data_IF_822940063052
#
_entry.id   IF_822940063052
#
_cell.length_a   1.000
_cell.length_b   1.000
_cell.length_c   1.000
_cell.angle_alpha   90.00
_cell.angle_beta   90.00
_cell.angle_gamma   90.00
#
_symmetry.space_group_name_H-M   'P 1'
#
loop_
_entity.id
_entity.type
_entity.pdbx_description
1 polymer ?
#
# COMPACT_ATOMS: atom_id res chain seq x y z
N UNK A 1 0.08 9.64 11.41
CA UNK A 1 1.30 8.94 11.27
C UNK A 1 0.68 9.38 9.37
N UNK A 2 1.69 10.27 8.83
CA UNK A 2 1.47 10.28 7.35
C UNK A 2 2.02 10.03 5.99
N UNK A 3 2.32 9.49 5.20
CA UNK A 3 2.40 8.24 4.13
C UNK A 3 3.75 9.30 3.96
N UNK A 4 4.48 10.27 3.75
CA UNK A 4 5.67 10.78 3.56
C UNK A 4 6.53 10.42 5.68
N UNK A 5 5.89 10.53 6.47
CA UNK A 5 6.53 9.70 7.70
C UNK A 5 6.98 8.12 7.05
N UNK A 6 5.69 8.11 6.82
CA UNK A 6 6.43 6.20 6.78
C UNK A 6 7.60 6.13 5.38
N UNK A 7 7.11 6.86 4.65
CA UNK A 7 8.37 6.56 3.53
C UNK A 7 9.74 6.59 4.10
N UNK A 8 9.90 7.98 5.10
CA UNK A 8 11.51 7.78 5.41
C UNK A 8 11.44 6.57 6.66
N UNK A 9 10.63 6.40 7.19
CA UNK A 9 11.05 5.27 8.37
C UNK A 9 11.01 4.08 7.54
N UNK A 10 10.57 3.54 6.65
CA UNK A 10 11.05 2.57 5.75
C UNK A 10 11.86 2.50 5.06
N UNK A 11 12.27 3.46 4.56
CA UNK A 11 13.22 3.98 3.01
C UNK A 11 12.76 3.59 2.03
N UNK A 12 11.44 3.78 1.66
CA UNK A 12 11.31 3.38 0.40
C UNK A 12 11.19 4.23 -0.59
N UNK A 13 11.30 3.67 -1.52
CA UNK A 13 10.77 4.62 -3.00
C UNK A 13 9.33 5.16 -3.39
N UNK A 14 9.56 6.33 -3.69
CA UNK A 14 8.14 6.73 -4.13
C UNK A 14 8.22 6.40 -5.78
N UNK A 15 6.81 5.27 -6.18
CA UNK A 15 7.06 5.37 -7.18
C UNK A 15 5.80 6.27 -8.28
N UNK A 16 4.72 6.48 -7.08
CA UNK A 16 3.48 7.25 -7.59
C UNK A 16 2.97 7.73 -6.43
N UNK A 17 1.85 8.72 -7.03
CA UNK A 17 1.31 9.42 -5.71
C UNK A 17 2.36 10.60 -4.76
N UNK A 18 2.99 11.29 -5.36
CA UNK A 18 3.98 12.07 -4.79
C UNK A 18 3.27 13.29 -4.00
N UNK A 19 2.03 13.77 -4.97
CA UNK A 19 0.64 14.45 -4.12
C UNK A 19 0.11 14.36 -2.98
N UNK A 20 0.34 13.02 -2.87
CA UNK A 20 -0.53 12.58 -1.47
C UNK A 20 0.00 12.16 -0.41
N UNK A 21 1.35 13.03 -0.57
CA UNK A 21 2.54 12.34 1.08
C UNK A 21 2.24 13.15 2.20
N UNK A 22 1.27 13.59 2.39
CA UNK A 22 0.60 14.33 3.49
C UNK A 22 -0.47 13.84 3.83
N UNK A 23 -1.06 12.68 3.41
CA UNK A 23 -2.26 12.02 3.85
C UNK A 23 -2.12 11.04 5.04
N UNK A 24 -3.04 11.51 6.07
CA UNK A 24 -2.87 10.45 7.16
C UNK A 24 -3.50 8.75 7.13
N UNK A 25 -3.09 7.86 7.24
CA UNK A 25 -3.45 6.62 7.07
C UNK A 25 -3.86 6.10 8.90
N UNK A 26 -4.63 5.05 8.58
CA UNK A 26 -5.48 4.29 9.95
C UNK A 26 -4.59 3.25 10.33
N UNK A 27 -3.87 2.43 9.92
CA UNK A 27 -3.56 1.53 10.22
C UNK A 27 -2.35 1.01 8.79
N UNK A 28 -1.71 -0.55 9.00
CA UNK A 28 -1.18 -1.50 8.02
C UNK A 28 -1.63 -2.69 8.58
N UNK A 29 -2.38 -3.21 7.10
CA UNK A 29 -2.20 -4.31 6.94
C UNK A 29 -1.05 -5.23 6.07
N UNK A 30 -0.98 -6.54 6.29
CA UNK A 30 0.17 -7.05 5.88
C UNK A 30 -0.40 -8.64 5.12
N UNK A 31 -0.45 -8.73 4.46
CA UNK A 31 -0.63 -10.49 3.40
C UNK A 31 -0.33 -10.08 1.87
N UNK A 32 -0.19 -11.08 1.83
CA UNK A 32 0.32 -11.86 -0.06
C UNK A 32 -0.71 -12.09 -0.40
N UNK A 33 -2.23 -12.50 0.18
CA UNK A 33 -3.39 -13.54 -0.38
C UNK A 33 -4.38 -12.30 -0.75
N UNK A 34 -4.74 -12.00 -1.50
CA UNK A 34 -5.75 -11.15 -2.22
C UNK A 34 -7.09 -11.28 -1.96
N UNK A 35 -7.53 -12.92 -1.25
CA UNK A 35 -8.86 -12.79 -0.53
C UNK A 35 -8.69 -12.69 0.65
N UNK A 36 -7.69 -12.44 1.33
CA UNK A 36 -7.55 -12.20 2.96
C UNK A 36 -6.98 -10.87 2.70
N UNK A 37 -6.51 -9.67 1.94
CA UNK A 37 -6.55 -8.49 1.89
C UNK A 37 -8.34 -8.48 1.97
N UNK A 38 -9.04 -8.47 0.59
CA UNK A 38 -10.50 -8.04 0.25
C UNK A 38 -11.40 -8.23 1.49
N UNK A 39 -11.23 -9.58 2.12
CA UNK A 39 -12.04 -9.84 3.23
C UNK A 39 -11.66 -9.17 4.87
N UNK A 40 -10.28 -8.75 4.77
CA UNK A 40 -10.06 -8.13 6.13
C UNK A 40 -9.45 -6.81 6.33
N UNK A 41 -8.77 -6.03 5.26
CA UNK A 41 -8.20 -5.09 5.02
C UNK A 41 -9.07 -3.93 5.15
N UNK A 42 -8.82 -3.15 6.02
CA UNK A 42 -10.00 -1.79 6.27
C UNK A 42 -9.51 -0.51 5.47
N UNK A 43 -10.68 0.27 5.33
CA UNK A 43 -10.86 1.93 4.70
C UNK A 43 -9.57 2.52 5.17
N UNK A 44 -8.82 3.54 4.49
CA UNK A 44 -7.74 3.83 4.42
C UNK A 44 -5.94 3.34 5.42
N UNK A 45 -6.18 1.97 5.66
CA UNK A 45 -4.73 1.33 5.61
C UNK A 45 -3.50 1.24 4.49
N UNK A 46 -2.41 1.03 4.91
CA UNK A 46 -1.70 0.49 3.79
C UNK A 46 -1.05 -0.69 4.13
N UNK A 47 -1.13 -1.60 2.49
CA UNK A 47 -1.16 -2.75 2.37
C UNK A 47 0.23 -2.77 2.00
N UNK A 48 0.97 -3.71 2.94
CA UNK A 48 2.40 -4.69 2.90
C UNK A 48 2.07 -5.75 2.31
N UNK A 49 2.74 -6.24 0.69
CA UNK A 49 2.63 -7.03 -0.11
C UNK A 49 4.03 -7.13 -1.11
N UNK A 50 4.32 -8.57 -1.40
CA UNK A 50 5.65 -9.04 -2.27
C UNK A 50 4.80 -9.29 -3.78
N UNK A 51 3.51 -8.62 -3.95
CA UNK A 51 2.61 -9.11 -5.21
C UNK A 51 3.01 -7.78 -5.77
N UNK A 52 3.28 -8.33 -7.17
CA UNK A 52 3.05 -6.89 -7.86
C UNK A 52 2.52 -6.43 -9.06
N UNK A 53 1.73 -7.86 -9.82
CA UNK A 53 0.51 -7.26 -10.90
C UNK A 53 -0.66 -6.49 -10.84
N UNK A 54 -0.92 -6.29 -11.83
CA UNK A 54 -2.63 -5.02 -11.74
C UNK A 54 -3.24 -5.13 -10.66
N UNK A 55 -3.50 -6.38 -10.68
CA UNK A 55 -4.73 -6.74 -9.22
C UNK A 55 -4.85 -5.87 -8.16
N UNK A 56 -3.54 -5.82 -7.57
CA UNK A 56 -2.86 -5.02 -6.01
C UNK A 56 -3.76 -3.70 -5.90
N UNK A 57 -3.05 -3.15 -7.37
CA UNK A 57 -3.90 -1.50 -7.22
C UNK A 57 -5.27 -1.65 -7.46
N UNK A 58 -6.59 -2.45 -7.93
CA UNK A 58 -7.43 -2.75 -7.94
C UNK A 58 -8.03 -2.95 -7.01
N UNK A 59 -7.38 -4.16 -5.94
CA UNK A 59 -7.83 -4.38 -4.85
C UNK A 59 -7.58 -2.87 -3.86
N UNK A 60 -6.54 -2.34 -3.65
CA UNK A 60 -6.38 -1.29 -2.63
C UNK A 60 -7.49 0.22 -3.18
N UNK A 61 -7.61 0.50 -4.83
CA UNK A 61 -8.91 0.49 -4.44
C UNK A 61 -9.87 0.44 -4.60
N UNK A 62 -10.26 -0.74 -4.50
CA UNK A 62 -11.63 -1.74 -3.89
C UNK A 62 -12.05 -1.11 -2.68
N UNK A 63 -10.92 -1.15 -1.96
CA UNK A 63 -11.23 -1.17 -0.43
C UNK A 63 -10.69 0.36 0.23
N UNK A 64 -10.21 1.36 -0.47
CA UNK A 64 -10.05 2.69 0.04
C UNK A 64 -8.83 2.48 0.75
N UNK A 65 -7.63 2.10 0.23
CA UNK A 65 -6.64 1.72 0.97
C UNK A 65 -5.98 3.00 0.71
N UNK A 66 -4.95 3.37 1.87
CA UNK A 66 -4.28 5.12 1.84
C UNK A 66 -3.14 4.80 1.07
N UNK A 67 -2.51 3.83 1.12
CA UNK A 67 -0.98 3.12 0.10
C UNK A 67 -0.87 1.90 0.03
N UNK A 68 -0.13 1.60 -1.34
CA UNK A 68 0.41 -0.07 -1.37
C UNK A 68 2.10 -0.12 -0.98
N UNK A 69 2.63 -0.53 -0.11
CA UNK A 69 3.81 -0.66 -0.42
C UNK A 69 4.52 -2.11 -0.88
N UNK A 70 5.35 -1.96 -1.76
CA UNK A 70 5.57 -3.27 -2.62
C UNK A 70 7.60 -3.82 -1.94
N UNK A 71 6.95 -4.87 -1.03
CA UNK A 71 8.27 -5.03 -0.65
C UNK A 71 9.49 -6.08 -1.08
N UNK A 72 10.12 -6.78 -0.54
CA UNK A 72 11.16 -7.58 -1.10
C UNK A 72 12.22 -6.79 -2.80
N UNK A 73 11.90 -5.57 -2.46
CA UNK A 73 12.65 -4.79 -3.79
C UNK A 73 12.12 -4.79 -4.56
N UNK A 74 10.46 -5.08 -4.64
CA UNK A 74 9.78 -5.20 -6.33
C UNK A 74 9.33 -3.94 -6.35
N UNK A 75 8.76 -3.69 -7.50
CA UNK A 75 8.30 -2.22 -7.61
C UNK A 75 6.73 -3.32 -8.85
N UNK A 76 6.27 -2.32 -8.49
CA UNK A 76 4.38 -2.82 -9.58
C UNK A 76 4.84 -2.40 -11.06
N UNK A 77 4.07 -3.85 -11.23
CA UNK A 77 4.47 -4.47 -12.76
C UNK A 77 3.52 -2.88 -13.77
N UNK A 78 4.07 -2.92 -15.10
CA UNK A 78 3.94 -1.88 -15.98
C UNK A 78 2.08 -1.95 -16.23
#
# INVERSE_FOLDING_TARGET
MTLKELVKVIEADVVTGHDQLETNFAGVYVSDLLSDVIGHAQEGQVWLTIQTHVNVVAVALLLNLAAIVFTAGAAPEA
#
